data_IF_393226311934
#
_entry.id   IF_393226311934
#
_cell.length_a   1.000
_cell.length_b   1.000
_cell.length_c   1.000
_cell.angle_alpha   90.00
_cell.angle_beta   90.00
_cell.angle_gamma   90.00
#
_symmetry.space_group_name_H-M   'P 1'
#
loop_
_entity.id
_entity.type
_entity.pdbx_description
1 polymer ?
#
# COMPACT_ATOMS: atom_id res chain seq x y z
N UNK A 1 104.02 -25.36 34.51
CA UNK A 1 103.30 -26.27 33.84
C UNK A 1 102.16 -26.17 33.12
N UNK A 2 102.18 -25.80 31.22
CA UNK A 2 101.93 -27.35 30.36
C UNK A 2 100.65 -27.00 30.19
N UNK A 3 100.28 -26.98 29.24
CA UNK A 3 99.37 -27.73 27.72
C UNK A 3 97.34 -26.97 28.52
N UNK A 4 96.82 -26.57 27.62
CA UNK A 4 96.50 -27.26 26.01
C UNK A 4 95.92 -26.09 25.51
N UNK A 5 96.01 -26.01 24.09
CA UNK A 5 95.55 -25.13 22.74
C UNK A 5 94.59 -26.09 22.52
N UNK A 6 93.13 -25.79 22.14
CA UNK A 6 92.09 -26.56 21.04
C UNK A 6 90.99 -25.33 20.41
N UNK A 7 91.42 -25.33 18.84
CA UNK A 7 90.60 -24.79 18.05
C UNK A 7 89.41 -25.47 17.64
N UNK A 8 88.15 -25.19 17.32
CA UNK A 8 87.41 -25.67 16.06
C UNK A 8 86.13 -24.56 16.01
N UNK A 9 86.36 -23.55 14.22
CA UNK A 9 84.82 -23.69 13.71
C UNK A 9 84.12 -22.83 14.19
N UNK A 10 84.09 -21.59 13.56
CA UNK A 10 82.76 -21.50 12.85
C UNK A 10 81.15 -22.23 12.46
N UNK A 11 80.37 -21.48 12.69
CA UNK A 11 79.26 -21.34 11.78
C UNK A 11 78.36 -20.18 11.81
N UNK A 12 77.93 -19.37 10.80
CA UNK A 12 77.24 -18.30 10.12
C UNK A 12 76.21 -18.22 10.40
N UNK A 13 75.59 -17.49 11.06
CA UNK A 13 74.04 -17.45 11.37
C UNK A 13 73.20 -15.98 11.34
N UNK A 14 73.00 -15.69 10.61
CA UNK A 14 72.57 -14.21 10.03
C UNK A 14 70.62 -14.23 10.35
N UNK A 15 70.31 -13.60 11.87
CA UNK A 15 68.88 -13.84 12.04
C UNK A 15 68.65 -12.77 11.39
N UNK A 16 67.71 -13.00 10.24
CA UNK A 16 66.47 -11.49 9.88
C UNK A 16 65.48 -11.00 10.93
N UNK A 17 65.74 -9.97 10.96
CA UNK A 17 64.15 -9.39 11.65
C UNK A 17 62.99 -9.34 10.79
N UNK A 18 62.10 -9.81 11.60
CA UNK A 18 60.83 -9.37 11.27
C UNK A 18 60.30 -8.78 12.45
N UNK A 19 59.55 -8.00 12.56
CA UNK A 19 58.85 -6.62 13.17
C UNK A 19 57.73 -7.54 12.97
N UNK A 20 56.99 -8.05 13.79
CA UNK A 20 55.51 -8.20 13.25
C UNK A 20 54.48 -7.17 13.62
N UNK A 21 54.15 -6.18 13.08
CA UNK A 21 52.88 -5.33 13.06
C UNK A 21 51.70 -6.21 13.14
N UNK A 22 51.28 -6.72 13.92
CA UNK A 22 49.81 -7.51 13.78
C UNK A 22 48.54 -6.17 13.41
N UNK A 23 48.75 -5.53 12.00
CA UNK A 23 47.72 -4.89 11.52
C UNK A 23 46.24 -5.81 11.66
N UNK A 24 45.58 -5.65 12.40
CA UNK A 24 43.92 -5.77 12.48
C UNK A 24 43.32 -5.46 11.21
N UNK A 25 43.81 -6.32 10.12
CA UNK A 25 43.02 -6.03 8.88
C UNK A 25 41.26 -6.71 9.47
N UNK A 26 40.87 -5.59 9.92
CA UNK A 26 39.29 -6.16 10.24
C UNK A 26 38.13 -6.44 8.93
N UNK A 27 38.27 -8.05 8.35
CA UNK A 27 37.32 -8.79 7.63
C UNK A 27 36.25 -7.87 7.46
N UNK A 28 36.50 -6.81 6.38
CA UNK A 28 35.39 -6.07 5.84
C UNK A 28 34.42 -7.15 4.90
N UNK A 29 33.08 -7.78 5.13
CA UNK A 29 32.39 -8.52 4.73
C UNK A 29 31.39 -7.38 3.86
N UNK A 30 32.48 -7.63 2.38
CA UNK A 30 31.92 -7.14 1.20
C UNK A 30 30.13 -7.18 0.84
N UNK A 31 29.61 -6.09 0.97
CA UNK A 31 27.95 -6.33 0.69
C UNK A 31 28.25 -5.79 -1.06
N UNK A 32 26.96 -6.62 -1.54
CA UNK A 32 26.88 -5.97 -2.75
C UNK A 32 25.80 -4.52 -3.02
N UNK A 33 26.09 -3.61 -3.30
CA UNK A 33 25.42 -2.39 -3.67
C UNK A 33 25.05 -2.53 -5.26
N UNK A 34 24.05 -1.58 -5.13
CA UNK A 34 23.31 -1.62 -6.70
C UNK A 34 22.95 0.34 -6.80
N UNK A 35 23.24 0.53 -7.78
CA UNK A 35 22.99 1.97 -8.09
C UNK A 35 21.60 2.90 -7.73
N UNK A 36 21.78 3.64 -7.58
CA UNK A 36 20.23 4.48 -6.97
C UNK A 36 20.61 5.90 -7.74
N UNK A 37 20.46 6.08 -8.77
CA UNK A 37 21.20 7.40 -9.98
C UNK A 37 19.97 8.27 -9.77
N UNK A 38 18.05 8.09 -9.33
CA UNK A 38 17.35 9.33 -8.82
C UNK A 38 17.29 9.23 -7.53
N UNK A 39 17.66 8.38 -6.35
CA UNK A 39 17.88 9.02 -5.57
C UNK A 39 16.83 8.18 -4.55
N UNK A 40 15.79 7.01 -4.85
CA UNK A 40 14.50 7.03 -4.80
C UNK A 40 15.27 5.38 -3.27
N UNK A 41 16.37 5.49 -3.61
CA UNK A 41 16.67 4.08 -1.98
C UNK A 41 16.28 2.64 -2.25
N UNK A 42 16.01 2.61 -4.18
CA UNK A 42 15.94 1.11 -4.94
C UNK A 42 17.22 1.06 -5.41
N UNK A 43 17.54 0.37 -5.81
CA UNK A 43 18.77 0.08 -6.51
C UNK A 43 18.58 -0.82 -8.02
N UNK A 44 19.55 -0.19 -9.08
CA UNK A 44 19.53 -0.71 -10.02
C UNK A 44 20.58 -1.95 -10.17
N UNK A 45 19.54 -3.63 -10.10
CA UNK A 45 20.52 -4.81 -10.14
C UNK A 45 21.00 -5.01 -11.44
N UNK A 46 21.29 -3.71 -12.63
CA UNK A 46 21.96 -3.91 -13.75
C UNK A 46 23.61 -3.34 -13.53
N UNK A 47 23.30 -2.22 -12.25
CA UNK A 47 24.52 -1.72 -12.10
C UNK A 47 24.80 -1.71 -10.66
N UNK A 48 25.76 -2.71 -10.44
CA UNK A 48 26.42 -3.18 -9.05
C UNK A 48 27.87 -2.96 -8.86
N UNK A 49 28.08 -2.70 -7.35
CA UNK A 49 29.49 -3.21 -7.11
C UNK A 49 29.66 -3.62 -5.53
N UNK A 50 30.70 -3.98 -5.11
CA UNK A 50 31.04 -4.44 -3.94
C UNK A 50 31.68 -3.77 -3.32
N UNK A 51 31.04 -3.16 -2.30
CA UNK A 51 31.98 -2.51 -1.13
C UNK A 51 31.81 -2.94 0.83
N UNK A 52 32.39 -2.77 1.62
CA UNK A 52 32.25 -2.92 2.56
C UNK A 52 31.21 -1.52 2.92
N UNK A 53 31.49 -0.83 2.77
CA UNK A 53 29.93 0.60 3.68
C UNK A 53 29.79 0.71 2.24
N UNK A 54 28.75 1.25 2.67
CA UNK A 54 27.68 2.15 1.40
C UNK A 54 28.45 3.14 0.87
N UNK A 55 28.56 2.93 -1.06
CA UNK A 55 28.79 3.79 -1.34
C UNK A 55 27.99 5.05 -1.96
N UNK A 56 28.43 5.95 -1.80
CA UNK A 56 27.93 7.34 -2.34
C UNK A 56 26.98 7.16 -3.45
N UNK A 57 25.48 7.34 -3.51
CA UNK A 57 24.88 6.56 -4.35
C UNK A 57 24.36 5.34 -4.92
N UNK A 58 24.37 4.31 -4.29
CA UNK A 58 24.06 3.03 -3.79
C UNK A 58 23.47 2.69 -3.41
N UNK A 59 22.44 1.76 -2.92
CA UNK A 59 21.76 1.15 -1.70
C UNK A 59 22.07 -0.48 -2.03
N UNK A 60 21.49 -1.05 -0.66
CA UNK A 60 21.37 -2.93 -0.34
C UNK A 60 20.43 -2.96 -0.94
N UNK A 61 19.44 -2.58 -1.76
CA UNK A 61 18.09 -2.94 -2.46
C UNK A 61 18.23 -3.12 -3.70
N UNK A 62 17.79 -4.28 -4.67
CA UNK A 62 17.87 -4.35 -5.87
C UNK A 62 16.84 -4.42 -6.72
N UNK A 63 15.57 -4.08 -6.31
CA UNK A 63 14.36 -4.02 -6.73
C UNK A 63 13.94 -2.75 -7.85
N UNK A 64 15.07 -1.85 -8.73
CA UNK A 64 14.62 -0.85 -9.27
C UNK A 64 15.40 -1.02 -11.04
N UNK A 65 14.13 -1.53 -11.76
CA UNK A 65 14.38 -1.42 -12.62
C UNK A 65 14.48 -1.03 -14.12
N UNK A 66 14.39 0.45 -13.79
CA UNK A 66 14.30 1.95 -14.19
C UNK A 66 14.58 3.41 -13.86
N UNK A 67 16.27 2.71 -13.27
CA UNK A 67 17.38 4.08 -13.05
C UNK A 67 17.18 5.59 -14.04
N UNK A 68 16.33 5.39 -14.83
CA UNK A 68 15.87 6.67 -15.87
C UNK A 68 14.38 7.58 -15.58
N UNK A 69 13.32 7.22 -14.62
CA UNK A 69 12.52 7.77 -14.53
C UNK A 69 12.06 8.21 -13.13
N UNK A 70 12.33 9.88 -13.06
CA UNK A 70 11.49 10.43 -11.34
C UNK A 70 9.70 9.50 -10.66
N UNK A 71 9.88 8.34 -10.59
CA UNK A 71 9.40 7.89 -9.59
C UNK A 71 9.99 8.24 -8.05
N UNK A 72 8.81 8.94 -7.74
CA UNK A 72 9.35 9.36 -5.96
C UNK A 72 8.96 7.95 -4.98
N UNK A 73 10.22 7.33 -4.38
CA UNK A 73 9.77 6.54 -3.68
C UNK A 73 8.50 6.59 -2.90
N UNK A 74 7.87 5.83 -2.81
CA UNK A 74 6.57 6.44 -1.53
C UNK A 74 6.70 5.27 -0.25
N UNK A 75 7.70 4.54 -0.20
CA UNK A 75 8.08 3.35 0.99
C UNK A 75 7.58 2.90 0.87
N UNK A 76 8.00 1.55 1.41
CA UNK A 76 6.53 -0.10 1.57
C UNK A 76 5.30 0.43 2.15
N UNK A 77 4.36 -0.39 1.44
CA UNK A 77 2.97 -1.07 2.00
C UNK A 77 3.22 -1.46 3.62
N UNK A 78 2.55 -0.74 4.37
CA UNK A 78 2.91 -1.75 5.98
C UNK A 78 1.64 -3.10 5.67
N UNK A 79 2.53 -4.30 6.31
CA UNK A 79 1.86 -5.13 5.99
C UNK A 79 0.76 -5.79 7.15
N UNK A 80 0.86 -4.81 8.13
CA UNK A 80 -0.15 -4.68 9.26
C UNK A 80 -1.15 -4.08 9.02
N UNK A 81 -1.34 -3.59 7.76
CA UNK A 81 -2.87 -2.89 7.59
C UNK A 81 -3.35 -4.32 6.94
N UNK A 82 -2.85 -5.17 6.12
CA UNK A 82 -3.74 -6.28 5.62
C UNK A 82 -4.41 -7.22 6.78
N UNK A 83 -4.23 -6.73 8.00
CA UNK A 83 -5.01 -6.88 9.44
C UNK A 83 -6.20 -7.03 9.89
N UNK A 84 -6.83 -5.62 9.02
CA UNK A 84 -7.80 -4.89 8.96
C UNK A 84 -8.61 -5.84 8.08
N UNK A 85 -8.51 -6.37 6.89
CA UNK A 85 -9.26 -6.97 5.66
C UNK A 85 -9.83 -8.07 6.45
N UNK A 86 -11.30 -8.66 5.85
CA UNK A 86 -12.35 -9.27 6.81
C UNK A 86 -11.60 -10.44 6.32
N UNK A 87 -11.18 -11.52 7.06
CA UNK A 87 -10.56 -12.56 6.72
C UNK A 87 -11.86 -13.88 6.05
N UNK A 88 -13.42 -13.90 6.40
CA UNK A 88 -14.28 -14.55 5.68
C UNK A 88 -14.18 -14.27 3.89
N UNK A 89 -13.85 -13.14 3.92
CA UNK A 89 -14.04 -12.01 2.70
C UNK A 89 -13.14 -12.27 2.32
N UNK A 90 -11.79 -11.79 2.36
CA UNK A 90 -10.59 -11.70 1.67
C UNK A 90 -9.30 -12.37 2.07
N UNK A 91 -8.65 -12.89 0.98
CA UNK A 91 -7.38 -13.55 1.17
C UNK A 91 -6.36 -12.91 0.38
N UNK A 92 -5.53 -12.12 1.37
CA UNK A 92 -4.21 -11.62 1.07
C UNK A 92 -3.09 -12.87 1.19
N UNK A 93 -2.46 -12.69 -0.11
CA UNK A 93 -0.24 -13.24 -0.34
C UNK A 93 0.32 -12.49 -0.73
N UNK A 94 1.58 -12.82 -0.03
CA UNK A 94 2.96 -12.37 -0.43
C UNK A 94 3.90 -13.44 -1.23
N UNK A 95 4.21 -12.71 -2.34
CA UNK A 95 4.97 -13.37 -3.18
C UNK A 95 6.46 -12.56 -3.74
N UNK A 96 7.62 -12.64 -3.07
CA UNK A 96 8.44 -11.71 -3.34
C UNK A 96 7.81 -9.92 -3.10
N UNK A 97 8.16 -9.43 -4.16
CA UNK A 97 7.63 -7.92 -4.20
C UNK A 97 6.23 -7.17 -4.45
N UNK A 98 5.29 -8.54 -4.22
CA UNK A 98 3.86 -8.76 -4.76
C UNK A 98 3.19 -9.15 -4.02
N UNK A 99 1.85 -8.17 -3.68
CA UNK A 99 0.68 -8.43 -2.75
C UNK A 99 -0.53 -8.85 -3.71
N UNK A 100 -1.19 -10.31 -3.70
CA UNK A 100 -2.02 -10.48 -3.98
C UNK A 100 -3.61 -10.51 -3.26
N UNK A 101 -4.40 -9.79 -3.44
CA UNK A 101 -5.43 -9.39 -2.61
C UNK A 101 -6.75 -10.58 -3.75
N UNK A 102 -7.23 -11.31 -2.86
CA UNK A 102 -8.19 -11.78 -3.47
C UNK A 102 -10.03 -12.31 -2.95
N UNK A 103 -10.92 -11.43 -3.23
CA UNK A 103 -12.14 -11.44 -2.56
C UNK A 103 -13.60 -11.89 -3.16
N UNK A 104 -14.36 -12.77 -2.11
CA UNK A 104 -15.52 -12.70 -2.68
C UNK A 104 -16.54 -11.81 -2.74
N UNK A 105 -16.74 -10.63 -2.79
CA UNK A 105 -17.01 -9.46 -2.28
C UNK A 105 -18.40 -9.45 -1.82
N UNK A 106 -18.56 -10.20 -0.77
CA UNK A 106 -19.61 -9.93 0.58
C UNK A 106 -19.30 -8.92 1.27
N UNK A 107 -19.73 -8.08 1.61
CA UNK A 107 -19.50 -6.58 2.52
C UNK A 107 -19.37 -7.52 4.13
N UNK A 108 -18.98 -7.18 4.94
CA UNK A 108 -19.36 -7.62 6.53
C UNK A 108 -19.54 -6.22 7.66
N UNK A 109 -21.15 -6.22 6.52
CA UNK A 109 -21.72 -5.20 7.66
C UNK A 109 -23.11 -5.52 7.30
N UNK A 110 -24.07 -4.51 8.41
CA UNK A 110 -25.82 -4.85 7.60
C UNK A 110 -25.95 -4.04 6.55
N UNK A 111 -27.02 -4.19 5.59
CA UNK A 111 -27.43 -3.37 4.80
C UNK A 111 -28.79 -4.21 4.39
N UNK A 112 -30.18 -3.13 3.85
CA UNK A 112 -30.98 -3.17 3.39
C UNK A 112 -30.68 -4.09 2.26
N UNK A 113 -29.66 -4.39 1.27
CA UNK A 113 -29.71 -5.24 0.07
C UNK A 113 -29.33 -6.67 0.66
N UNK A 114 -28.97 -7.16 1.98
CA UNK A 114 -29.47 -8.53 2.02
C UNK A 114 -30.96 -8.91 2.03
N UNK A 115 -30.78 -10.62 1.17
CA UNK A 115 -32.01 -11.01 2.18
C UNK A 115 -32.56 -10.92 2.71
N UNK A 116 -34.14 -10.87 3.44
CA UNK A 116 -34.55 -10.60 4.62
C UNK A 116 -34.36 -11.96 5.78
N UNK A 117 -33.85 -12.92 5.42
CA UNK A 117 -33.51 -14.14 5.96
C UNK A 117 -32.58 -14.15 6.53
N UNK A 118 -31.43 -13.66 6.05
CA UNK A 118 -29.77 -13.20 6.61
C UNK A 118 -29.74 -12.37 7.62
N UNK A 119 -29.05 -12.68 8.34
CA UNK A 119 -28.45 -12.08 10.22
C UNK A 119 -27.92 -10.82 9.61
N UNK A 120 -27.73 -10.44 8.58
CA UNK A 120 -26.88 -9.20 8.19
C UNK A 120 -28.20 -8.47 7.75
N UNK A 121 -29.33 -8.76 7.34
CA UNK A 121 -30.63 -8.07 6.89
C UNK A 121 -30.90 -6.95 8.15
N UNK A 122 -31.31 -5.69 7.35
CA UNK A 122 -31.31 -4.26 8.25
C UNK A 122 -32.73 -3.62 7.42
N UNK A 123 -33.82 -2.95 8.24
CA UNK A 123 -34.06 -2.27 7.18
C UNK A 123 -33.38 -0.82 6.64
N UNK A 124 -33.88 -0.42 5.42
CA UNK A 124 -33.07 1.17 4.79
C UNK A 124 -33.17 2.14 6.35
N UNK A 125 -31.46 2.53 6.45
CA UNK A 125 -31.50 3.61 7.45
C UNK A 125 -31.50 4.78 6.68
N UNK A 126 -31.03 4.97 6.08
CA UNK A 126 -30.62 6.54 5.33
C UNK A 126 -31.15 6.36 3.82
N UNK A 127 -31.42 5.46 3.41
CA UNK A 127 -31.24 4.90 1.67
C UNK A 127 -33.24 5.61 1.67
N UNK A 128 -33.55 5.97 0.58
CA UNK A 128 -35.09 6.12 0.24
C UNK A 128 -35.03 5.16 -0.84
N UNK A 129 -36.36 4.41 -0.30
CA UNK A 129 -36.53 2.97 -0.68
C UNK A 129 -36.60 3.02 -1.83
N UNK A 130 -37.10 3.82 -2.28
CA UNK A 130 -38.02 4.38 -3.73
C UNK A 130 -37.19 4.55 -4.93
N UNK A 131 -35.64 4.85 -4.24
CA UNK A 131 -34.59 5.02 -5.42
C UNK A 131 -33.37 3.83 -5.31
N UNK A 132 -33.60 2.57 -4.17
CA UNK A 132 -32.94 2.00 -4.11
C UNK A 132 -32.54 0.73 -5.39
N UNK A 133 -31.71 0.61 -5.71
CA UNK A 133 -31.67 -0.01 -7.13
C UNK A 133 -31.82 -2.04 -6.99
N UNK A 134 -32.70 -2.11 -7.82
CA UNK A 134 -32.63 -3.41 -7.97
C UNK A 134 -32.04 -4.82 -7.30
N UNK A 135 -31.45 -6.09 -6.73
CA UNK A 135 -30.94 -6.99 -6.66
C UNK A 135 -30.65 -7.50 -5.18
N UNK A 136 -29.54 -8.24 -4.95
CA UNK A 136 -29.56 -9.19 -3.52
C UNK A 136 -28.13 -9.24 -3.17
N UNK A 137 -27.25 -8.45 -2.38
CA UNK A 137 -26.05 -8.87 -1.93
C UNK A 137 -25.74 -10.37 -2.24
N UNK A 138 -24.85 -10.75 -3.02
CA UNK A 138 -24.85 -12.21 -3.73
C UNK A 138 -22.79 -12.27 -3.53
N UNK A 139 -22.38 -13.09 -3.87
CA UNK A 139 -20.75 -13.98 -3.97
C UNK A 139 -20.38 -13.27 -4.77
N UNK A 140 -19.52 -12.38 -5.49
CA UNK A 140 -18.44 -12.25 -6.53
C UNK A 140 -17.11 -12.39 -6.22
N UNK A 141 -16.21 -12.37 -7.36
CA UNK A 141 -14.86 -12.32 -7.26
C UNK A 141 -13.96 -11.58 -7.58
N UNK A 142 -13.10 -10.91 -6.86
CA UNK A 142 -12.14 -9.86 -7.35
C UNK A 142 -11.05 -10.11 -7.01
N UNK A 143 -9.92 -10.21 -7.92
CA UNK A 143 -8.45 -10.25 -7.16
C UNK A 143 -7.80 -9.18 -8.36
N UNK A 144 -7.03 -8.55 -7.49
CA UNK A 144 -5.67 -7.55 -7.72
C UNK A 144 -4.44 -8.22 -7.47
N UNK A 145 -3.46 -8.01 -8.38
CA UNK A 145 -2.03 -7.87 -7.78
C UNK A 145 -1.35 -6.83 -7.66
N UNK A 146 -0.65 -6.23 -6.47
CA UNK A 146 0.10 -5.15 -6.45
C UNK A 146 1.22 -4.79 -6.31
N UNK A 147 2.40 -4.05 -6.47
CA UNK A 147 3.63 -3.87 -5.57
C UNK A 147 3.60 -4.17 -4.07
N UNK A 148 3.73 -4.40 -3.38
CA UNK A 148 4.44 -3.89 -2.25
C UNK A 148 5.40 -2.83 -1.76
N UNK A 149 5.73 -2.44 -2.77
CA UNK A 149 6.02 -1.29 -2.54
C UNK A 149 5.93 -0.17 -4.10
N UNK A 150 4.81 -0.11 -4.03
CA UNK A 150 4.06 1.01 -5.18
C UNK A 150 4.68 2.19 -5.36
N UNK A 151 4.70 2.84 -6.43
CA UNK A 151 5.16 3.97 -6.88
C UNK A 151 4.73 4.74 -7.38
N UNK A 152 5.20 6.42 -7.16
CA UNK A 152 4.22 7.25 -8.03
C UNK A 152 4.95 7.14 -9.80
N UNK A 153 3.21 7.03 -10.40
CA UNK A 153 4.01 7.36 -11.95
C UNK A 153 3.73 9.07 -11.91
N UNK A 154 4.21 9.69 -13.31
CA UNK A 154 5.12 10.92 -12.91
C UNK A 154 3.68 11.98 -13.41
N UNK A 155 2.55 10.74 -14.13
CA UNK A 155 1.56 11.46 -14.19
C UNK A 155 0.33 10.61 -13.98
N UNK A 156 -0.74 11.76 -13.54
CA UNK A 156 -1.67 10.61 -12.98
C UNK A 156 -2.56 9.77 -14.14
N UNK A 157 -3.53 9.08 -13.48
CA UNK A 157 -4.24 8.09 -14.61
C UNK A 157 -5.56 7.92 -14.06
N UNK A 158 -6.33 8.33 -14.96
CA UNK A 158 -8.04 8.26 -14.57
C UNK A 158 -8.48 6.74 -14.21
N UNK A 159 -9.21 6.78 -13.33
CA UNK A 159 -10.25 5.39 -12.81
C UNK A 159 -10.92 4.85 -14.01
N UNK A 160 -11.47 3.97 -14.50
CA UNK A 160 -12.19 3.09 -15.37
C UNK A 160 -13.51 2.94 -14.58
N UNK A 161 -14.22 2.17 -15.34
CA UNK A 161 -15.40 1.61 -14.90
C UNK A 161 -15.55 0.19 -13.81
N UNK A 162 -16.25 0.15 -13.07
CA UNK A 162 -15.84 -0.83 -12.30
C UNK A 162 -15.14 -0.98 -11.37
N UNK A 163 -14.48 -1.94 -10.31
CA UNK A 163 -14.23 -1.78 -9.20
C UNK A 163 -12.45 -1.05 -9.61
N UNK A 164 -11.91 0.05 -8.57
CA UNK A 164 -10.85 0.48 -8.97
C UNK A 164 -10.21 0.07 -7.02
N UNK A 165 -10.70 -0.86 -6.63
CA UNK A 165 -9.83 -1.40 -5.34
C UNK A 165 -10.59 -2.20 -4.40
N UNK A 166 -10.18 -3.08 -4.04
CA UNK A 166 -11.17 -3.50 -2.64
C UNK A 166 -10.67 -2.97 -0.91
N UNK A 167 -12.29 -3.04 -0.60
CA UNK A 167 -12.55 -2.73 0.48
C UNK A 167 -11.75 -3.62 1.79
N UNK A 168 -11.50 -2.97 3.38
CA UNK A 168 -11.19 -3.77 4.26
C UNK A 168 -12.53 -5.27 4.49
N UNK A 169 -13.65 -4.82 3.82
CA UNK A 169 -14.94 -5.28 3.93
C UNK A 169 -14.99 -6.57 2.89
N UNK A 170 -14.46 -6.40 1.75
CA UNK A 170 -14.36 -7.17 0.80
C UNK A 170 -15.03 -6.86 -0.24
N UNK A 171 -15.84 -5.93 -0.25
CA UNK A 171 -16.69 -5.59 -1.61
C UNK A 171 -16.04 -4.28 -1.90
N UNK A 172 -15.97 -4.50 -3.87
CA UNK A 172 -15.23 -3.52 -3.90
C UNK A 172 -15.45 -2.03 -3.75
N UNK A 173 -14.60 -0.82 -4.44
CA UNK A 173 -14.63 0.38 -4.31
C UNK A 173 -14.63 1.00 -5.63
N UNK A 174 -15.62 1.58 -6.08
CA UNK A 174 -15.93 2.48 -7.06
C UNK A 174 -15.43 3.55 -7.32
N UNK A 175 -15.33 4.71 -8.58
CA UNK A 175 -15.02 5.62 -8.43
C UNK A 175 -16.44 6.70 -8.30
N UNK A 176 -16.53 7.34 -9.41
CA UNK A 176 -17.43 8.71 -9.24
C UNK A 176 -18.69 8.69 -10.50
N UNK A 177 -18.21 7.29 -10.67
CA UNK A 177 -19.38 6.60 -12.40
C UNK A 177 -20.38 5.89 -11.94
N UNK A 178 -21.53 5.76 -12.23
CA UNK A 178 -22.80 5.51 -12.70
C UNK A 178 -22.87 4.24 -13.90
N UNK A 179 -21.99 4.49 -14.86
CA UNK A 179 -21.89 3.87 -15.80
C UNK A 179 -20.94 4.59 -16.97
N UNK A 180 -21.14 4.74 -18.17
CA UNK A 180 -20.10 4.87 -19.44
C UNK A 180 -19.85 6.25 -19.52
N UNK A 181 -19.15 7.28 -18.75
CA UNK A 181 -19.23 8.59 -19.23
C UNK A 181 -20.37 9.38 -18.21
N UNK A 182 -21.38 9.09 -17.24
CA UNK A 182 -22.28 9.04 -16.50
C UNK A 182 -21.67 9.18 -15.31
N UNK A 183 -21.74 10.82 -14.63
CA UNK A 183 -21.24 10.26 -13.17
C UNK A 183 -22.59 10.04 -12.08
N UNK A 184 -21.93 10.03 -10.84
CA UNK A 184 -23.02 9.63 -9.99
C UNK A 184 -23.90 10.77 -9.87
N UNK A 185 -25.47 10.47 -9.71
CA UNK A 185 -26.15 11.41 -9.44
C UNK A 185 -26.73 11.22 -7.97
N UNK A 186 -27.44 12.52 -7.43
CA UNK A 186 -28.06 12.36 -6.10
C UNK A 186 -29.09 11.91 -5.88
N UNK A 187 -29.93 11.41 -7.05
CA UNK A 187 -31.01 10.65 -7.04
C UNK A 187 -30.26 9.36 -6.88
N UNK A 188 -29.58 9.11 -7.45
CA UNK A 188 -29.13 7.40 -7.04
C UNK A 188 -28.69 7.58 -6.08
N UNK A 189 -27.37 8.36 -5.44
CA UNK A 189 -26.67 8.25 -4.39
C UNK A 189 -27.68 7.62 -3.09
N UNK A 190 -28.88 8.61 -3.33
CA UNK A 190 -29.92 8.67 -2.11
C UNK A 190 -30.87 7.06 -1.90
N UNK A 191 -30.51 6.08 -2.89
CA UNK A 191 -30.70 4.87 -3.10
C UNK A 191 -29.74 4.22 -2.55
N UNK A 192 -28.51 4.89 -2.27
CA UNK A 192 -27.48 3.43 -1.02
C UNK A 192 -27.51 3.74 0.15
N UNK A 193 -27.18 2.21 0.77
CA UNK A 193 -27.43 2.02 2.21
C UNK A 193 -26.31 2.87 2.96
N UNK A 194 -26.42 2.87 3.98
CA UNK A 194 -25.72 3.55 5.03
C UNK A 194 -24.03 3.55 4.93
N UNK A 195 -23.32 2.78 4.66
CA UNK A 195 -22.60 1.87 4.13
C UNK A 195 -22.05 2.69 2.75
N UNK A 196 -22.96 3.82 2.08
CA UNK A 196 -22.63 4.02 1.10
C UNK A 196 -22.21 3.10 -0.24
N UNK A 197 -23.05 2.14 -0.65
CA UNK A 197 -23.18 0.80 -1.18
C UNK A 197 -24.57 0.94 -2.10
N UNK A 198 -24.58 0.27 -2.75
CA UNK A 198 -25.52 -0.38 -3.53
C UNK A 198 -25.13 -1.34 -4.60
N UNK A 199 -26.43 -2.19 -5.06
CA UNK A 199 -26.58 -3.15 -5.86
C UNK A 199 -26.54 -2.50 -7.31
N UNK A 200 -25.23 -3.38 -8.17
CA UNK A 200 -25.28 -2.66 -9.63
C UNK A 200 -24.72 -4.39 -10.50
N UNK A 201 -24.77 -4.12 -11.92
CA UNK A 201 -24.83 -5.24 -12.90
C UNK A 201 -23.63 -6.12 -12.31
N UNK A 202 -22.41 -5.58 -11.29
CA UNK A 202 -21.76 -7.17 -11.16
C UNK A 202 -21.46 -7.14 -9.38
N UNK A 203 -22.91 -6.46 -9.04
CA UNK A 203 -22.41 -7.26 -7.19
C UNK A 203 -22.91 -5.66 -6.74
N UNK A 204 -23.15 -6.01 -5.93
CA UNK A 204 -22.81 -4.78 -4.07
C UNK A 204 -21.37 -4.20 -4.41
N UNK A 205 -21.37 -3.14 -3.90
CA UNK A 205 -20.21 -2.17 -4.57
C UNK A 205 -20.31 -0.89 -3.57
N UNK A 206 -19.30 -0.42 -3.33
CA UNK A 206 -19.07 0.80 -2.21
C UNK A 206 -18.86 2.44 -3.35
N UNK A 207 -19.50 3.44 -3.23
CA UNK A 207 -18.72 4.66 -4.09
C UNK A 207 -18.83 6.01 -2.89
N UNK A 208 -19.64 5.75 -2.00
CA UNK A 208 -19.62 7.08 -1.12
C UNK A 208 -19.15 6.54 0.47
N UNK A 209 -18.59 7.35 1.27
CA UNK A 209 -18.12 7.05 2.39
C UNK A 209 -19.53 7.31 3.46
N UNK A 210 -19.26 6.01 4.59
CA UNK A 210 -19.98 5.61 4.88
C UNK A 210 -20.87 6.72 6.15
N UNK A 211 -22.71 6.70 6.10
CA UNK A 211 -22.97 7.73 7.44
C UNK A 211 -22.54 7.78 8.34
N UNK A 212 -22.90 8.33 9.44
CA UNK A 212 -22.58 8.45 10.58
C UNK A 212 -24.06 8.19 11.57
N UNK A 213 -23.88 7.14 11.62
CA UNK A 213 -25.71 6.18 11.83
C UNK A 213 -24.66 4.83 13.30
N UNK A 214 -25.85 5.15 13.78
CA UNK A 214 -25.36 3.49 14.81
C UNK A 214 -24.91 2.47 14.57
N UNK A 215 -25.38 2.26 13.27
CA UNK A 215 -25.26 0.73 12.45
C UNK A 215 -23.87 0.92 12.15
N UNK A 216 -23.39 2.09 11.73
CA UNK A 216 -21.93 2.06 10.98
C UNK A 216 -21.06 1.97 12.12
N UNK A 217 -20.73 0.53 12.64
CA UNK A 217 -19.72 -0.44 13.56
C UNK A 217 -18.16 -0.51 12.99
N UNK A 218 -18.36 -0.02 11.67
CA UNK A 218 -16.90 -0.72 10.86
C UNK A 218 -16.34 -0.01 9.93
N UNK A 219 -16.98 0.75 8.86
CA UNK A 219 -16.50 1.79 7.59
C UNK A 219 -16.19 2.94 8.61
N UNK A 220 -14.76 3.36 7.80
CA UNK A 220 -14.36 5.15 8.03
C UNK A 220 -15.65 5.58 8.18
N UNK A 221 -15.65 6.63 8.68
CA UNK A 221 -16.57 7.49 9.05
C UNK A 221 -15.70 9.00 9.59
N UNK A 222 -15.27 10.28 9.07
CA UNK A 222 -14.46 11.28 9.40
C UNK A 222 -13.31 10.57 10.41
N UNK A 223 -13.07 9.91 9.72
CA UNK A 223 -11.87 9.14 11.10
C UNK A 223 -10.57 8.42 10.34
N UNK A 224 -9.57 7.84 11.03
CA UNK A 224 -8.27 7.36 10.19
C UNK A 224 -8.33 6.31 9.85
N UNK A 225 -9.37 5.47 9.61
CA UNK A 225 -9.33 4.22 9.69
C UNK A 225 -9.43 3.53 8.67
N UNK A 226 -8.50 2.13 8.06
CA UNK A 226 -8.47 1.72 6.49
C UNK A 226 -9.59 1.53 5.97
N UNK A 227 -9.79 1.81 4.64
CA UNK A 227 -10.96 1.99 3.71
C UNK A 227 -10.87 0.87 3.14
N UNK A 228 -9.46 0.17 2.41
CA UNK A 228 -9.02 -0.70 1.89
C UNK A 228 -7.77 -0.28 0.87
N UNK A 229 -7.34 -0.75 -0.32
CA UNK A 229 -6.26 -0.86 -1.38
C UNK A 229 -6.77 -0.44 -2.67
N UNK A 230 -6.41 0.49 -3.33
CA UNK A 230 -6.70 1.17 -4.81
C UNK A 230 -5.97 -0.19 -5.55
N UNK A 231 -6.31 -0.50 -6.69
CA UNK A 231 -5.77 -0.71 -8.12
C UNK A 231 -4.09 -0.85 -7.99
N UNK A 232 -3.70 0.74 -7.72
CA UNK A 232 -2.57 1.14 -8.25
C UNK A 232 -1.40 0.60 -7.37
N UNK A 233 -1.91 0.42 -5.88
CA UNK A 233 -1.42 -0.21 -4.77
C UNK A 233 -1.07 0.55 -4.01
N UNK A 234 -1.60 1.92 -3.69
CA UNK A 234 -2.12 2.37 -2.61
C UNK A 234 -2.85 2.20 -1.92
N UNK A 235 -2.69 1.97 -0.33
CA UNK A 235 -3.68 2.46 1.13
C UNK A 235 -4.28 3.61 1.11
N UNK A 236 -6.23 3.30 0.55
CA UNK A 236 -6.92 4.39 1.29
C UNK A 236 -7.18 4.21 3.01
N UNK A 237 -7.31 5.57 3.20
CA UNK A 237 -7.24 5.90 4.47
C UNK A 237 -8.88 6.67 4.98
N UNK A 238 -9.47 6.91 5.82
CA UNK A 238 -10.68 7.81 6.15
C UNK A 238 -9.85 9.23 5.93
N UNK A 239 -11.05 10.28 6.20
CA UNK A 239 -10.33 11.94 6.20
C UNK A 239 -9.40 12.14 6.59
N UNK A 240 -9.05 11.78 7.95
CA UNK A 240 -8.20 12.32 9.26
C UNK A 240 -6.97 11.66 8.90
N UNK A 241 -5.91 12.66 8.89
CA UNK A 241 -4.66 11.57 8.77
C UNK A 241 -4.02 11.44 10.78
N UNK A 242 -3.89 10.25 10.48
CA UNK A 242 -3.56 9.56 11.87
C UNK A 242 -2.24 10.59 12.82
N UNK A 243 -1.33 10.56 11.63
CA UNK A 243 -0.31 11.62 11.93
C UNK A 243 -0.36 13.04 13.21
N UNK A 244 -1.50 13.66 12.16
CA UNK A 244 -2.14 14.92 12.69
C UNK A 244 -3.11 15.20 13.48
N UNK A 245 -3.69 14.25 13.33
CA UNK A 245 -5.03 13.63 13.94
C UNK A 245 -6.20 14.52 13.52
N UNK A 246 -6.10 15.15 12.03
CA UNK A 246 -6.53 16.08 11.59
C UNK A 246 -7.00 16.36 10.34
N UNK A 247 -8.05 16.83 9.42
CA UNK A 247 -7.96 16.51 8.14
C UNK A 247 -6.31 17.09 7.15
N UNK A 248 -5.75 16.02 6.46
CA UNK A 248 -4.72 16.57 5.67
C UNK A 248 -5.14 17.65 4.83
N UNK A 249 -3.64 18.34 5.01
CA UNK A 249 -4.29 20.06 4.15
C UNK A 249 -3.32 19.99 2.77
N UNK A 250 -2.45 19.03 2.83
CA UNK A 250 -1.59 19.14 1.64
C UNK A 250 -1.24 17.47 0.19
N UNK A 251 -2.45 16.82 0.80
CA UNK A 251 -2.90 16.12 -0.84
C UNK A 251 -2.89 16.40 -1.86
N UNK A 252 -2.37 15.41 -3.01
CA UNK A 252 -2.48 15.77 -4.44
C UNK A 252 -3.00 16.03 -4.95
N UNK A 253 -3.44 15.40 -6.05
CA UNK A 253 -4.59 15.66 -7.28
C UNK A 253 -4.83 14.40 -7.13
N UNK A 254 -4.22 13.03 -6.50
CA UNK A 254 -5.22 11.81 -6.77
C UNK A 254 -5.06 11.55 -5.17
N UNK A 255 -5.29 12.68 -4.02
CA UNK A 255 -5.95 12.46 -3.07
C UNK A 255 -4.70 11.77 -1.81
N UNK A 256 -3.88 12.12 -2.16
CA UNK A 256 -2.59 11.28 -1.26
C UNK A 256 -1.58 12.04 -0.37
N UNK A 257 -1.01 11.79 -0.19
CA UNK A 257 0.48 12.14 0.55
C UNK A 257 1.05 11.48 1.66
N UNK A 258 2.29 11.62 1.82
CA UNK A 258 3.13 11.06 2.79
C UNK A 258 3.25 10.81 4.27
N UNK A 259 2.65 10.42 5.26
CA UNK A 259 2.98 10.24 6.26
C UNK A 259 2.85 9.05 6.84
N UNK A 260 3.42 8.66 8.10
CA UNK A 260 2.94 7.45 8.95
C UNK A 260 1.50 7.18 9.26
N UNK A 261 0.88 6.03 9.26
CA UNK A 261 -0.35 5.58 9.87
C UNK A 261 -0.25 4.68 11.17
N UNK A 262 -1.64 4.32 11.46
CA UNK A 262 -1.84 3.06 12.25
C UNK A 262 -1.00 2.15 12.22
N UNK A 263 -0.52 2.00 10.89
CA UNK A 263 0.13 0.48 10.40
C UNK A 263 1.28 0.73 10.29
N UNK A 264 1.86 1.63 9.93
CA UNK A 264 3.19 1.86 10.07
C UNK A 264 4.57 1.93 10.35
N UNK A 265 3.73 1.68 11.93
CA UNK A 265 4.96 1.79 13.08
C UNK A 265 5.90 2.76 13.32
N UNK A 266 5.44 3.72 12.50
CA UNK A 266 5.93 5.42 12.80
C UNK A 266 6.51 5.98 11.40
N UNK A 267 6.92 4.54 10.33
CA UNK A 267 7.70 5.07 8.76
C UNK A 267 6.61 5.55 8.53
N UNK A 268 6.91 6.45 7.49
CA UNK A 268 6.18 7.38 6.45
C UNK A 268 5.91 6.49 4.99
N UNK A 269 4.85 6.59 4.84
CA UNK A 269 4.57 6.17 3.30
C UNK A 269 3.86 6.95 2.74
N UNK A 270 2.99 6.47 1.43
CA UNK A 270 2.54 7.23 0.81
C UNK A 270 1.24 6.80 0.77
N UNK A 271 0.43 7.22 1.00
CA UNK A 271 -0.92 6.59 1.21
C UNK A 271 -2.46 7.73 0.31
N UNK A 272 -3.64 7.31 0.04
CA UNK A 272 -4.92 8.13 -0.30
C UNK A 272 -5.64 8.13 1.02
N UNK A 273 -6.57 9.33 1.39
CA UNK A 273 -7.48 9.57 1.75
C UNK A 273 -8.68 9.68 1.07
N UNK A 274 -10.23 9.01 1.89
CA UNK A 274 -11.03 9.95 1.96
C UNK A 274 -10.79 11.62 1.45
N UNK A 275 -11.15 12.21 0.49
CA UNK A 275 -11.04 13.77 0.34
C UNK A 275 -12.03 14.70 1.29
N UNK A 276 -12.43 14.80 2.39
CA UNK A 276 -13.09 15.54 2.86
C UNK A 276 -13.63 17.28 2.08
N UNK A 277 -14.33 16.45 0.89
CA UNK A 277 -14.83 17.29 0.29
C UNK A 277 -16.76 17.01 -0.54
N UNK A 278 -17.55 17.76 -0.44
CA UNK A 278 -18.55 17.06 -0.45
C UNK A 278 -18.75 17.29 -2.17
N UNK A 279 -18.97 15.73 -2.89
CA UNK A 279 -19.29 15.51 -4.04
C UNK A 279 -20.48 15.88 -4.53
N UNK A 280 -21.58 15.70 -4.58
CA UNK A 280 -22.96 16.04 -4.59
C UNK A 280 -23.79 15.85 -3.47
N UNK A 281 -24.83 17.09 -3.32
CA UNK A 281 -25.58 17.42 -1.52
C UNK A 281 -24.60 17.29 -0.87
N UNK A 282 -24.63 16.14 -0.13
CA UNK A 282 -24.10 15.95 1.21
C UNK A 282 -23.12 14.58 1.36
N UNK A 283 -23.20 13.94 0.01
CA UNK A 283 -22.38 12.74 0.01
C UNK A 283 -20.85 12.81 -0.32
N UNK A 284 -19.92 12.16 0.06
CA UNK A 284 -18.47 12.40 -0.31
C UNK A 284 -17.94 10.97 -0.74
N UNK A 285 -17.52 10.71 -1.59
CA UNK A 285 -16.83 9.66 -2.32
C UNK A 285 -15.97 9.02 -1.58
N UNK A 286 -15.72 7.59 -1.61
CA UNK A 286 -14.73 6.71 -1.52
C UNK A 286 -13.38 7.54 -2.25
N UNK A 287 -13.58 7.35 -3.27
CA UNK A 287 -12.49 8.04 -4.60
C UNK A 287 -13.42 8.00 -5.83
N UNK A 288 -12.75 9.65 -6.22
CA UNK A 288 -13.32 10.38 -6.97
C UNK A 288 -12.43 10.81 -7.78
N UNK A 289 -10.90 10.97 -8.05
CA UNK A 289 -10.02 11.25 -8.47
C UNK A 289 -9.32 10.23 -9.41
N UNK A 290 -8.24 10.84 -9.80
CA UNK A 290 -7.20 10.25 -10.65
C UNK A 290 -6.02 9.12 -10.10
N UNK A 291 -5.56 8.49 -10.41
CA UNK A 291 -4.59 7.15 -9.51
C UNK A 291 -3.20 8.11 -9.82
N UNK A 292 -2.80 7.77 -9.07
CA UNK A 292 -1.16 8.43 -8.54
C UNK A 292 -0.50 6.72 -8.85
N UNK A 293 -0.63 5.93 -8.74
CA UNK A 293 0.11 4.57 -9.07
C UNK A 293 0.16 3.97 -10.44
N UNK A 294 0.79 3.41 -10.99
CA UNK A 294 0.69 2.12 -12.05
C UNK A 294 -0.78 1.29 -12.00
N UNK A 295 -1.71 1.58 -12.46
CA UNK A 295 -2.83 0.74 -11.88
C UNK A 295 -2.56 -0.63 -12.99
N UNK A 296 -2.97 -1.44 -11.96
CA UNK A 296 -3.27 -2.88 -12.20
C UNK A 296 -4.66 -3.14 -12.35
N UNK A 297 -5.13 -4.53 -13.09
CA UNK A 297 -6.46 -5.03 -13.49
C UNK A 297 -6.47 -5.31 -11.95
N UNK A 298 -8.31 -5.71 -11.73
CA UNK A 298 -8.94 -6.11 -11.42
C UNK A 298 -9.66 -7.11 -12.01
N UNK A 299 -9.60 -8.34 -11.80
CA UNK A 299 -10.60 -9.48 -12.48
C UNK A 299 -11.66 -9.96 -11.61
#
# INVERSE_FOLDING_TARGET
>A
MKYLIFSFLLLLGVVFLVSSCEDDEGLCVETTWYEDADGDGLGNPAVSQSACDQPEGYVADNSDSDDTGGSSATGSTPVSAFDDFNADAVTVSFDGDEITIESNALPHHTSPYWDASNSLYIDPVVAVESEMSPGRINEGSYTVTVPASPQKASNTSATGLGAIGISITGAPIFNDEEGPNVALSENVASGFDYAGGHMGPTGYHYHLEAADVSENTLLSHDDDALVGILQDGFLIYGRRCNSTGDHPTDLDESGGHTSSTQHSDGEEFYHCHIINEFYIGSYILLFGVDLQGTPNAIM
#
